data_IF_833350115025
#
_entry.id   IF_833350115025
#
_cell.length_a   1.000
_cell.length_b   1.000
_cell.length_c   1.000
_cell.angle_alpha   90.00
_cell.angle_beta   90.00
_cell.angle_gamma   90.00
#
_symmetry.space_group_name_H-M   'P 1'
#
loop_
_entity.id
_entity.type
_entity.pdbx_description
1 polymer ?
#
# COMPACT_ATOMS: atom_id res chain seq x y z
N UNK A 1 -77.43 -28.31 20.49
CA UNK A 1 -76.69 -27.12 20.47
C UNK A 1 -75.72 -28.29 21.03
N UNK A 2 -74.32 -28.45 20.34
CA UNK A 2 -73.02 -29.04 19.78
C UNK A 2 -72.28 -28.23 19.83
N UNK A 3 -71.06 -28.21 21.63
CA UNK A 3 -69.94 -27.55 21.57
C UNK A 3 -68.67 -28.60 21.42
N UNK A 4 -68.15 -28.27 20.62
CA UNK A 4 -66.71 -28.90 19.99
C UNK A 4 -65.67 -28.37 20.47
N UNK A 5 -65.02 -29.30 21.73
CA UNK A 5 -63.58 -29.09 22.08
C UNK A 5 -62.78 -29.11 21.29
N UNK A 6 -62.08 -28.19 21.09
CA UNK A 6 -60.46 -28.15 20.19
C UNK A 6 -59.24 -28.54 21.21
N UNK A 7 -58.36 -29.71 21.08
CA UNK A 7 -57.76 -29.64 21.82
C UNK A 7 -55.62 -29.26 21.44
N UNK A 8 -55.44 -28.49 22.09
CA UNK A 8 -53.79 -27.64 21.86
C UNK A 8 -52.99 -29.02 21.66
N UNK A 9 -52.23 -29.02 20.86
CA UNK A 9 -51.04 -29.91 21.02
C UNK A 9 -49.63 -29.28 20.97
N UNK A 10 -49.17 -29.31 22.36
CA UNK A 10 -47.23 -28.44 22.68
C UNK A 10 -46.60 -29.90 21.62
N UNK A 11 -45.81 -28.99 20.71
CA UNK A 11 -45.06 -30.01 20.17
C UNK A 11 -43.45 -28.94 20.89
N UNK A 12 -42.85 -30.14 21.78
CA UNK A 12 -41.68 -29.92 21.79
C UNK A 12 -40.49 -30.09 20.92
N UNK A 13 -40.22 -29.24 19.61
CA UNK A 13 -39.44 -28.90 19.03
C UNK A 13 -38.22 -28.98 19.75
N UNK A 14 -37.16 -30.06 19.50
CA UNK A 14 -35.44 -29.71 19.65
C UNK A 14 -34.77 -29.15 18.46
N UNK A 15 -34.29 -27.84 19.34
CA UNK A 15 -33.05 -27.43 18.37
C UNK A 15 -31.91 -27.77 18.55
N UNK A 16 -31.50 -28.56 17.46
CA UNK A 16 -30.30 -28.89 16.82
C UNK A 16 -29.27 -27.52 16.65
N UNK A 17 -28.57 -27.12 17.47
CA UNK A 17 -27.46 -25.96 17.00
C UNK A 17 -26.11 -26.75 16.36
N UNK A 18 -26.16 -26.82 15.02
CA UNK A 18 -25.10 -27.26 14.71
C UNK A 18 -23.83 -25.93 15.06
N UNK A 19 -22.69 -25.89 15.38
CA UNK A 19 -21.82 -25.24 15.54
C UNK A 19 -21.01 -25.09 14.34
N UNK A 20 -21.27 -24.47 13.39
CA UNK A 20 -20.70 -24.78 11.72
C UNK A 20 -19.38 -23.45 12.01
N UNK A 21 -18.57 -23.69 12.77
CA UNK A 21 -17.36 -22.91 12.82
C UNK A 21 -17.09 -22.59 11.42
N UNK A 22 -17.09 -21.14 11.42
CA UNK A 22 -17.02 -20.10 10.33
C UNK A 22 -15.76 -20.35 10.21
N UNK A 23 -14.60 -21.25 9.66
CA UNK A 23 -13.32 -21.18 9.18
C UNK A 23 -13.48 -19.35 8.14
N UNK A 24 -12.68 -19.09 9.12
CA UNK A 24 -12.48 -17.39 7.82
C UNK A 24 -12.10 -17.86 6.16
N UNK A 25 -12.66 -18.01 5.69
CA UNK A 25 -12.67 -18.09 3.49
C UNK A 25 -11.60 -16.83 3.41
N UNK A 26 -11.44 -16.54 4.23
CA UNK A 26 -10.04 -14.89 3.43
C UNK A 26 -8.37 -15.57 4.31
N UNK A 27 -8.05 -16.96 4.37
CA UNK A 27 -6.98 -17.18 3.86
C UNK A 27 -6.59 -16.82 2.55
N UNK A 28 -5.32 -15.74 1.86
CA UNK A 28 -5.18 -15.43 1.03
C UNK A 28 -4.59 -16.66 -0.13
N UNK A 29 -5.95 -17.16 -0.86
CA UNK A 29 -5.76 -18.22 -1.27
C UNK A 29 -4.98 -17.84 -3.21
N UNK A 30 -4.17 -16.53 -2.73
CA UNK A 30 -3.34 -16.29 -3.97
C UNK A 30 -3.19 -16.78 -5.20
N UNK A 31 -3.59 -17.56 -5.47
CA UNK A 31 -3.09 -18.39 -6.54
C UNK A 31 -1.33 -18.05 -7.38
N UNK A 32 -0.64 -18.60 -7.01
CA UNK A 32 0.84 -18.44 -7.43
C UNK A 32 0.89 -18.25 -8.68
N UNK A 33 1.64 -16.66 -9.32
CA UNK A 33 0.98 -16.68 -10.37
C UNK A 33 -0.07 -15.31 -11.19
N UNK A 34 -0.61 -15.20 -9.95
CA UNK A 34 -1.86 -14.17 -10.53
C UNK A 34 -1.52 -12.61 -10.36
N UNK A 35 -1.51 -11.80 -11.31
CA UNK A 35 -1.81 -10.31 -11.51
C UNK A 35 -2.82 -10.30 -11.61
N UNK A 36 -3.20 -8.76 -10.43
CA UNK A 36 -4.30 -7.79 -10.06
C UNK A 36 -4.24 -6.85 -10.58
N UNK A 37 -4.51 -6.57 -11.86
CA UNK A 37 -4.84 -5.14 -12.31
C UNK A 37 -5.65 -4.70 -11.88
N UNK A 38 -5.67 -3.19 -11.43
CA UNK A 38 -7.05 -2.52 -11.13
C UNK A 38 -6.79 -1.20 -11.76
N UNK A 39 -7.40 -1.18 -12.57
CA UNK A 39 -7.02 0.20 -13.61
C UNK A 39 -7.89 1.46 -12.74
N UNK A 40 -8.91 1.66 -11.90
CA UNK A 40 -9.63 2.44 -11.77
C UNK A 40 -8.43 3.23 -10.16
N UNK A 41 -7.47 2.24 -9.29
CA UNK A 41 -6.94 2.58 -8.89
C UNK A 41 -5.40 3.02 -8.88
N UNK A 42 -5.20 2.66 -10.19
CA UNK A 42 -4.16 2.15 -11.46
C UNK A 42 -2.74 1.43 -10.22
N UNK A 43 -3.55 0.60 -9.65
CA UNK A 43 -2.81 -0.79 -8.66
C UNK A 43 -2.04 -1.90 -9.86
N UNK A 44 -0.99 -2.10 -9.42
CA UNK A 44 -0.59 -3.23 -10.82
C UNK A 44 -0.20 -4.33 -8.99
N UNK A 45 -0.95 -5.13 -8.78
CA UNK A 45 -0.64 -6.49 -7.33
C UNK A 45 0.14 -7.83 -8.44
N UNK A 46 1.00 -7.48 -7.73
CA UNK A 46 2.08 -9.02 -8.13
C UNK A 46 2.26 -9.87 -7.09
N UNK A 47 2.32 -11.20 -7.20
CA UNK A 47 2.50 -12.42 -6.03
C UNK A 47 3.08 -11.77 -5.03
N UNK A 48 4.58 -11.32 -4.78
CA UNK A 48 5.10 -10.56 -3.95
C UNK A 48 4.28 -9.63 -2.96
N UNK A 49 3.38 -9.25 -3.36
CA UNK A 49 2.59 -8.07 -2.40
C UNK A 49 1.52 -8.55 -1.72
N UNK A 50 0.96 -9.65 -1.70
CA UNK A 50 0.48 -10.36 -0.47
C UNK A 50 1.55 -10.80 0.93
N UNK A 51 2.88 -10.42 0.70
CA UNK A 51 3.42 -10.65 1.76
C UNK A 51 4.72 -9.77 1.88
N UNK A 52 4.18 -8.76 2.03
CA UNK A 52 5.02 -7.62 1.96
C UNK A 52 4.15 -6.86 2.66
N UNK A 53 4.39 -5.68 3.76
CA UNK A 53 3.79 -4.86 4.08
C UNK A 53 3.32 -3.29 2.67
N UNK A 54 1.83 -3.14 2.54
CA UNK A 54 2.51 -2.27 1.38
C UNK A 54 2.15 -0.74 1.65
N UNK A 55 2.71 -0.17 0.71
CA UNK A 55 2.72 1.81 1.30
C UNK A 55 2.01 2.24 2.53
N UNK A 56 0.47 1.89 2.40
CA UNK A 56 -0.32 1.89 3.79
C UNK A 56 -0.23 1.36 4.80
N UNK A 57 0.00 -0.02 4.76
CA UNK A 57 0.38 -0.89 5.79
C UNK A 57 1.26 -0.60 6.58
N UNK A 58 2.55 -0.18 6.08
CA UNK A 58 3.69 0.43 6.82
C UNK A 58 3.64 2.01 7.39
N UNK A 59 2.36 2.83 6.89
CA UNK A 59 1.85 4.03 7.79
C UNK A 59 1.49 3.77 8.82
N UNK A 60 0.20 2.99 8.45
CA UNK A 60 -0.54 2.34 9.40
C UNK A 60 0.49 2.04 10.93
N UNK A 61 1.32 1.26 10.35
CA UNK A 61 1.97 0.39 11.47
C UNK A 61 2.60 1.31 12.20
N UNK A 62 3.88 2.22 11.28
CA UNK A 62 4.60 2.91 11.70
C UNK A 62 3.80 3.91 13.23
N UNK A 63 2.29 4.46 12.30
CA UNK A 63 1.94 5.45 13.57
C UNK A 63 1.20 4.68 14.48
N UNK A 64 0.98 3.30 14.68
CA UNK A 64 0.34 2.49 16.17
C UNK A 64 1.56 2.35 16.65
N UNK A 65 2.89 2.36 16.18
CA UNK A 65 4.32 2.14 16.92
C UNK A 65 4.30 3.31 17.18
N UNK A 66 4.48 4.35 16.84
CA UNK A 66 4.79 6.00 17.52
C UNK A 66 3.43 6.38 18.35
N UNK A 67 2.48 5.91 18.56
CA UNK A 67 1.27 6.63 19.32
C UNK A 67 1.58 5.31 20.74
N UNK A 68 2.12 4.23 20.52
CA UNK A 68 2.43 3.79 21.83
C UNK A 68 4.13 4.23 22.70
N UNK A 69 4.64 4.95 21.47
CA UNK A 69 6.12 5.52 22.34
C UNK A 69 5.41 6.77 22.72
N UNK A 70 4.26 7.65 22.04
CA UNK A 70 3.51 9.15 23.05
C UNK A 70 2.91 8.34 24.31
N UNK A 71 1.99 7.45 24.40
CA UNK A 71 1.44 6.55 25.43
C UNK A 71 2.95 6.71 27.11
N UNK A 72 3.84 5.97 26.45
CA UNK A 72 5.44 5.62 27.15
C UNK A 72 5.55 7.27 28.07
N UNK A 73 5.93 7.99 26.82
CA UNK A 73 5.91 9.34 26.77
C UNK A 73 5.56 10.30 28.04
N UNK A 74 4.35 9.94 27.48
CA UNK A 74 3.29 10.86 28.42
C UNK A 74 2.84 10.73 29.71
N UNK A 75 3.24 9.09 30.15
CA UNK A 75 3.33 8.59 31.51
C UNK A 75 4.59 9.53 32.26
N UNK A 76 5.32 9.50 31.38
CA UNK A 76 6.58 10.09 32.03
C UNK A 76 6.05 11.02 31.73
N UNK A 77 5.69 11.93 31.66
CA UNK A 77 5.09 13.65 32.09
C UNK A 77 5.86 14.63 30.52
N UNK A 78 6.29 13.58 29.76
CA UNK A 78 6.84 14.08 28.21
C UNK A 78 6.11 14.44 27.48
N UNK A 79 5.65 15.59 26.50
CA UNK A 79 5.08 16.50 25.64
C UNK A 79 5.02 15.80 24.77
N UNK A 80 4.87 14.60 24.01
CA UNK A 80 5.01 14.01 22.47
C UNK A 80 4.17 13.85 21.82
N UNK A 81 3.80 13.78 20.80
CA UNK A 81 2.40 13.88 20.22
C UNK A 81 3.46 12.84 18.30
N UNK A 82 2.40 12.01 17.60
CA UNK A 82 2.22 11.45 17.20
C UNK A 82 1.57 12.01 15.80
N UNK A 83 2.23 11.73 14.60
CA UNK A 83 1.47 11.71 13.27
C UNK A 83 0.33 10.81 13.44
N UNK A 84 -0.84 11.23 12.92
CA UNK A 84 -1.77 10.26 12.52
C UNK A 84 -1.84 9.60 11.17
N UNK A 85 -1.99 8.21 10.96
CA UNK A 85 -1.72 7.66 9.96
C UNK A 85 -2.63 8.58 8.96
N UNK A 86 -1.96 8.92 7.56
CA UNK A 86 -2.59 8.83 6.46
C UNK A 86 -2.93 7.88 5.71
N UNK A 87 -4.04 7.72 6.00
CA UNK A 87 -4.78 7.03 4.49
C UNK A 87 -5.27 7.69 3.03
N UNK A 88 -4.43 7.24 1.92
CA UNK A 88 -5.08 7.79 0.99
C UNK A 88 -4.34 6.78 0.02
N UNK A 89 -5.78 6.70 -0.97
CA UNK A 89 -6.00 4.78 -1.75
C UNK A 89 -4.91 5.67 -3.11
N UNK A 90 -4.40 6.85 -3.66
CA UNK A 90 -3.17 6.96 -4.26
C UNK A 90 -2.10 6.45 -3.87
N UNK A 91 -1.73 5.83 -2.44
CA UNK A 91 -0.64 5.22 -2.14
C UNK A 91 -0.65 3.78 -2.40
N UNK A 92 -1.54 3.21 -2.87
CA UNK A 92 -1.68 1.86 -4.12
C UNK A 92 -1.49 2.04 -5.31
N UNK A 93 -1.04 3.95 -5.80
CA UNK A 93 -1.02 3.51 -7.49
C UNK A 93 0.46 2.83 -7.53
N UNK A 94 0.20 2.24 -8.44
CA UNK A 94 1.95 1.63 -8.90
C UNK A 94 2.46 2.62 -9.92
N UNK A 95 3.83 2.93 -9.97
CA UNK A 95 4.83 4.00 -10.82
C UNK A 95 5.87 2.90 -11.74
N UNK A 96 6.35 1.53 -10.83
CA UNK A 96 7.18 0.61 -11.26
C UNK A 96 7.74 0.84 -12.92
N UNK A 97 6.58 1.00 -13.83
CA UNK A 97 6.46 1.01 -15.33
C UNK A 97 6.01 2.63 -15.60
N UNK A 98 6.22 3.72 -15.14
CA UNK A 98 5.78 4.67 -15.42
C UNK A 98 4.12 4.98 -15.66
N UNK A 99 3.27 5.70 -15.64
CA UNK A 99 1.68 6.40 -15.90
C UNK A 99 1.76 4.93 -16.26
N UNK A 100 0.41 3.81 -16.54
CA UNK A 100 -0.44 3.29 -16.87
C UNK A 100 -1.57 3.30 -17.29
N UNK A 101 -2.41 4.08 -17.00
CA UNK A 101 -3.90 4.35 -16.96
C UNK A 101 -3.84 5.98 -16.99
N UNK A 102 -5.22 5.99 -17.86
CA UNK A 102 -5.34 7.27 -18.73
C UNK A 102 -4.90 8.78 -17.88
N UNK A 103 -5.87 8.30 -16.52
CA UNK A 103 -6.21 9.20 -15.04
C UNK A 103 -4.90 9.24 -14.32
N UNK A 104 -3.69 8.41 -14.55
CA UNK A 104 -2.33 8.49 -13.51
C UNK A 104 -1.61 9.39 -14.88
N UNK A 105 -1.76 9.36 -15.98
CA UNK A 105 -1.21 10.29 -17.01
C UNK A 105 -1.96 11.80 -17.24
N UNK A 106 -3.38 11.82 -17.17
CA UNK A 106 -3.73 13.40 -16.68
C UNK A 106 -3.48 14.01 -15.88
N UNK A 107 -3.21 12.95 -14.40
CA UNK A 107 -2.86 13.41 -12.99
C UNK A 107 -1.68 13.69 -13.01
N UNK A 108 -0.93 13.29 -13.29
CA UNK A 108 0.62 13.39 -12.99
C UNK A 108 1.60 13.63 -13.40
N UNK A 109 1.25 13.19 -14.62
CA UNK A 109 2.26 12.97 -16.20
C UNK A 109 3.10 11.78 -16.10
N UNK A 110 4.65 12.09 -15.82
CA UNK A 110 5.35 10.91 -15.52
C UNK A 110 5.42 11.59 -14.06
N UNK A 111 5.42 12.22 -13.27
CA UNK A 111 5.66 12.02 -11.79
C UNK A 111 4.88 10.75 -11.21
N UNK A 112 5.35 10.02 -10.44
CA UNK A 112 5.50 8.83 -9.43
C UNK A 112 3.95 8.90 -8.93
N UNK A 113 3.09 8.24 -9.22
CA UNK A 113 1.62 8.54 -8.44
C UNK A 113 1.63 8.22 -7.06
N UNK A 114 2.74 8.22 -6.54
CA UNK A 114 2.73 7.92 -5.00
C UNK A 114 2.59 9.01 -4.08
N UNK A 115 3.47 10.14 -4.74
CA UNK A 115 2.99 11.26 -3.95
C UNK A 115 1.28 11.69 -3.70
N UNK A 116 1.08 12.19 -2.49
CA UNK A 116 -0.35 13.07 -2.60
C UNK A 116 -0.06 14.68 -3.00
N UNK A 117 -1.30 15.04 -3.35
CA UNK A 117 -1.62 16.23 -3.92
C UNK A 117 -0.63 16.99 -2.69
N UNK A 118 -0.76 17.03 -1.29
CA UNK A 118 0.07 17.55 -0.52
C UNK A 118 1.48 17.97 -0.87
N UNK A 119 2.41 16.11 -0.91
CA UNK A 119 3.29 15.83 -0.62
C UNK A 119 3.84 16.52 -2.25
N UNK A 120 3.07 16.74 -3.82
CA UNK A 120 3.68 17.21 -4.48
C UNK A 120 3.34 18.66 -4.62
N UNK A 121 2.80 19.72 -3.56
CA UNK A 121 2.30 21.06 -3.50
C UNK A 121 4.02 21.14 -2.72
N UNK A 122 4.11 20.43 -1.80
CA UNK A 122 5.90 20.46 -0.71
C UNK A 122 6.57 20.57 -1.17
N UNK A 123 6.91 19.41 -2.14
CA UNK A 123 7.78 19.19 -3.54
C UNK A 123 7.71 20.48 -4.14
N UNK A 124 6.96 21.17 -4.65
CA UNK A 124 6.86 22.62 -5.48
C UNK A 124 6.53 21.66 -6.85
N UNK A 125 5.76 20.66 -7.23
CA UNK A 125 5.84 20.02 -8.30
C UNK A 125 4.75 20.42 -9.41
N UNK A 126 3.73 21.19 -8.87
CA UNK A 126 2.41 21.39 -8.93
C UNK A 126 2.05 23.34 -8.10
N UNK A 127 1.53 24.01 -8.54
CA UNK A 127 1.23 25.43 -8.26
C UNK A 127 0.17 24.82 -6.69
N UNK A 128 0.62 26.44 -5.85
CA UNK A 128 0.23 26.12 -4.43
C UNK A 128 -1.18 25.74 -4.04
N UNK A 129 -1.97 26.41 -4.90
CA UNK A 129 -3.72 26.22 -5.37
C UNK A 129 -4.00 24.63 -5.94
N UNK A 130 -3.02 23.92 -6.17
CA UNK A 130 -3.47 22.69 -6.72
C UNK A 130 -4.07 21.30 -5.96
N UNK A 131 -5.09 20.89 -6.53
CA UNK A 131 -5.54 19.75 -5.34
C UNK A 131 -5.93 20.36 -3.70
N UNK A 132 -5.93 18.79 -3.14
CA UNK A 132 -6.53 19.07 -1.42
C UNK A 132 -5.06 19.03 -0.78
N UNK A 133 -5.07 20.36 -0.25
CA UNK A 133 -3.97 20.17 0.67
C UNK A 133 -3.65 19.16 2.12
N UNK A 134 -2.42 18.90 2.39
CA UNK A 134 -2.34 18.05 3.45
C UNK A 134 -3.62 18.92 4.23
N UNK A 135 -3.02 18.54 5.69
CA UNK A 135 -3.36 19.14 7.09
C UNK A 135 -2.02 19.96 7.42
N UNK A 136 -1.42 20.61 6.85
CA UNK A 136 -0.23 21.34 7.46
C UNK A 136 -0.21 22.00 8.74
N UNK A 137 -1.78 22.23 9.29
CA UNK A 137 -1.69 22.10 10.83
C UNK A 137 -1.41 21.54 11.60
N UNK A 138 -2.03 19.80 11.11
CA UNK A 138 -1.79 19.02 11.83
C UNK A 138 0.03 18.27 11.94
N UNK A 139 0.45 18.40 11.02
CA UNK A 139 2.10 18.17 11.15
C UNK A 139 2.83 19.06 11.70
N UNK A 140 2.43 20.63 11.51
CA UNK A 140 3.28 21.73 11.91
C UNK A 140 2.61 21.69 13.32
N UNK A 141 1.89 21.26 14.21
CA UNK A 141 1.34 20.87 15.49
C UNK A 141 2.35 19.56 16.14
N UNK A 142 2.03 18.75 15.68
CA UNK A 142 3.24 17.11 15.63
C UNK A 142 4.56 18.02 15.92
N UNK A 143 5.17 18.76 15.03
CA UNK A 143 6.44 19.40 14.98
C UNK A 143 6.80 20.38 15.97
N UNK A 144 5.52 21.36 16.37
CA UNK A 144 5.84 22.41 17.47
C UNK A 144 5.45 21.48 18.50
N UNK A 145 4.63 20.30 19.07
CA UNK A 145 4.95 20.13 20.02
C UNK A 145 6.30 19.01 20.66
N UNK A 146 6.89 18.57 19.21
CA UNK A 146 8.00 17.58 19.23
C UNK A 146 9.03 18.28 19.24
N UNK A 147 9.31 19.64 18.99
CA UNK A 147 10.45 20.53 18.79
C UNK A 147 10.99 21.24 20.16
N UNK A 148 9.74 21.39 20.64
CA UNK A 148 9.55 21.74 22.18
C UNK A 148 10.34 20.91 22.99
N UNK A 149 10.75 19.68 23.18
CA UNK A 149 11.09 18.92 23.85
C UNK A 149 12.87 19.13 24.30
N UNK A 150 12.85 19.07 25.78
CA UNK A 150 14.25 19.10 25.92
C UNK A 150 15.07 17.79 25.05
N UNK A 151 16.92 17.91 25.48
CA UNK A 151 17.97 16.97 24.91
C UNK A 151 17.17 15.88 25.68
N UNK A 152 16.90 15.92 26.86
CA UNK A 152 16.69 14.82 28.00
C UNK A 152 15.73 14.19 27.45
N UNK A 153 14.22 15.01 27.05
CA UNK A 153 13.49 14.63 27.27
C UNK A 153 13.25 13.31 25.57
N UNK A 154 13.66 13.60 24.54
CA UNK A 154 14.30 13.32 23.24
C UNK A 154 14.82 12.13 23.34
N UNK A 155 15.83 12.10 24.32
CA UNK A 155 16.24 10.45 24.89
C UNK A 155 15.77 9.52 25.68
N UNK A 156 14.75 10.03 26.77
CA UNK A 156 13.75 9.31 27.01
C UNK A 156 12.77 8.75 26.53
N UNK A 157 11.88 9.37 24.94
CA UNK A 157 11.23 9.49 23.74
C UNK A 157 12.16 7.97 23.00
N UNK A 158 13.41 7.91 22.92
CA UNK A 158 14.13 6.80 22.38
C UNK A 158 13.93 5.91 23.09
N UNK A 159 14.11 5.68 24.54
CA UNK A 159 13.66 4.34 25.31
C UNK A 159 12.16 3.76 24.97
N UNK A 160 11.17 5.08 25.02
CA UNK A 160 10.09 4.68 25.03
C UNK A 160 10.24 3.77 23.53
N UNK A 161 10.79 4.20 22.56
CA UNK A 161 10.51 2.66 21.16
C UNK A 161 11.39 2.07 20.98
N UNK A 162 12.39 1.76 22.07
CA UNK A 162 12.99 0.68 22.39
C UNK A 162 12.08 -0.13 23.67
N UNK A 163 10.98 0.39 24.17
CA UNK A 163 10.20 -0.53 24.98
C UNK A 163 9.55 -1.82 24.30
N UNK A 164 9.71 -3.45 25.09
CA UNK A 164 9.13 -4.16 24.88
C UNK A 164 7.85 -4.67 24.13
N UNK A 165 6.69 -3.92 23.85
CA UNK A 165 5.50 -3.46 23.47
C UNK A 165 5.70 -3.64 22.18
N UNK A 166 7.02 -2.40 21.72
CA UNK A 166 7.35 -1.71 20.63
C UNK A 166 6.96 -2.67 18.89
N UNK A 167 7.48 -3.83 19.85
CA UNK A 167 7.99 -4.69 19.02
C UNK A 167 6.66 -5.35 18.11
N UNK A 168 5.67 -5.21 19.20
CA UNK A 168 3.93 -5.62 18.95
C UNK A 168 3.51 -5.32 16.99
N UNK A 169 3.64 -4.37 16.62
CA UNK A 169 3.33 -3.48 15.30
C UNK A 169 4.58 -4.16 13.77
N UNK A 170 6.06 -4.75 14.63
CA UNK A 170 6.51 -4.72 13.40
C UNK A 170 6.15 -6.23 12.82
N UNK A 171 6.77 -6.82 12.27
CA UNK A 171 6.77 -8.31 11.57
C UNK A 171 7.64 -8.68 12.24
N UNK A 172 7.60 -9.81 13.54
CA UNK A 172 8.57 -10.49 13.98
C UNK A 172 9.33 -11.24 12.98
N UNK A 173 8.61 -11.90 11.81
CA UNK A 173 9.70 -13.38 10.99
C UNK A 173 10.57 -12.25 10.17
N UNK A 174 10.48 -10.78 10.15
CA UNK A 174 11.61 -10.34 9.17
C UNK A 174 11.68 -10.92 7.79
N UNK A 175 12.40 -10.51 6.63
CA UNK A 175 12.17 -10.53 5.77
C UNK A 175 13.53 -12.23 5.66
N UNK A 176 12.23 -13.20 5.08
CA UNK A 176 13.08 -14.70 5.05
C UNK A 176 13.98 -14.81 3.90
N UNK A 177 14.73 -15.65 3.25
CA UNK A 177 15.62 -16.04 2.37
C UNK A 177 14.53 -15.06 0.82
N UNK A 178 14.01 -15.95 1.02
CA UNK A 178 12.54 -15.53 -0.23
C UNK A 178 12.32 -14.12 -0.41
N UNK A 179 13.18 -13.04 0.05
CA UNK A 179 12.85 -11.92 -0.30
C UNK A 179 14.01 -11.16 -1.25
N UNK A 180 15.31 -12.49 -1.16
CA UNK A 180 16.63 -12.28 -2.29
C UNK A 180 16.47 -13.00 -3.70
N UNK A 181 15.15 -14.00 -3.24
CA UNK A 181 14.34 -14.99 -4.53
C UNK A 181 13.70 -14.08 -5.50
N UNK A 182 12.92 -13.28 -4.50
CA UNK A 182 12.12 -12.08 -5.78
C UNK A 182 12.42 -11.40 -5.90
N UNK A 183 13.67 -10.72 -5.30
CA UNK A 183 14.71 -9.90 -5.99
C UNK A 183 15.26 -10.71 -7.58
N UNK A 184 15.76 -11.79 -7.18
CA UNK A 184 16.32 -12.41 -8.52
C UNK A 184 15.29 -12.93 -10.06
N UNK A 185 13.91 -13.00 -9.25
CA UNK A 185 13.04 -13.40 -10.17
C UNK A 185 12.67 -12.05 -11.09
N UNK A 186 12.50 -10.87 -10.00
CA UNK A 186 12.30 -9.70 -11.31
C UNK A 186 13.14 -9.38 -11.80
N UNK A 187 14.71 -9.62 -11.62
CA UNK A 187 15.58 -9.45 -12.58
C UNK A 187 15.78 -10.47 -13.90
N UNK A 188 15.17 -11.50 -13.60
CA UNK A 188 14.78 -12.46 -14.28
C UNK A 188 13.65 -12.03 -15.51
N UNK A 189 13.03 -11.83 -14.94
CA UNK A 189 11.80 -10.95 -15.48
C UNK A 189 11.77 -9.86 -16.31
N UNK A 190 12.91 -8.68 -15.89
CA UNK A 190 13.12 -7.41 -16.54
C UNK A 190 14.03 -8.02 -18.00
N UNK A 191 14.77 -8.90 -17.46
CA UNK A 191 15.88 -9.59 -19.01
C UNK A 191 15.57 -10.58 -19.91
N UNK A 192 13.69 -10.88 -19.51
CA UNK A 192 13.41 -12.28 -20.19
C UNK A 192 13.13 -11.19 -21.60
N UNK A 193 13.32 -12.48 -22.70
CA UNK A 193 12.86 -12.32 -23.93
C UNK A 193 11.34 -12.13 -24.34
N UNK A 194 10.24 -11.98 -23.65
CA UNK A 194 8.87 -11.48 -23.53
C UNK A 194 8.79 -10.09 -22.88
N UNK A 195 9.13 -9.46 -21.85
CA UNK A 195 9.78 -8.16 -21.67
C UNK A 195 10.36 -7.24 -22.64
N UNK A 196 11.48 -7.66 -23.50
CA UNK A 196 12.16 -7.19 -24.17
C UNK A 196 11.11 -6.84 -25.53
N UNK A 197 10.60 -8.28 -25.98
CA UNK A 197 9.60 -7.99 -26.95
C UNK A 197 8.37 -7.03 -26.87
N UNK A 198 8.07 -7.09 -25.66
CA UNK A 198 6.81 -6.15 -25.07
C UNK A 198 7.42 -4.78 -25.25
N UNK A 199 8.74 -4.05 -24.79
CA UNK A 199 8.93 -3.05 -25.31
C UNK A 199 9.51 -2.98 -26.44
N UNK A 200 9.82 -3.23 -27.61
CA UNK A 200 10.70 -2.69 -28.42
C UNK A 200 8.89 -3.05 -29.37
N UNK A 201 7.55 -3.67 -28.97
CA UNK A 201 5.97 -3.23 -29.31
C UNK A 201 6.05 -2.01 -29.34
N UNK A 202 6.11 -1.23 -27.84
CA UNK A 202 5.57 0.00 -27.05
C UNK A 202 6.84 1.03 -27.89
N UNK A 203 7.74 0.65 -28.10
CA UNK A 203 8.48 1.75 -28.46
C UNK A 203 8.50 2.00 -30.20
N UNK A 204 7.49 1.13 -30.88
CA UNK A 204 7.20 0.89 -32.12
C UNK A 204 5.77 1.48 -31.86
N UNK A 205 4.72 1.74 -31.25
CA UNK A 205 4.04 2.45 -31.19
C UNK A 205 4.20 3.90 -31.09
N UNK A 206 5.56 4.19 -30.27
CA UNK A 206 5.67 5.24 -29.57
C UNK A 206 6.02 6.58 -30.98
N UNK A 207 7.03 5.67 -31.39
CA UNK A 207 8.02 6.29 -32.74
C UNK A 207 6.52 6.31 -33.67
N UNK A 208 5.57 5.59 -33.98
CA UNK A 208 4.25 5.91 -34.68
C UNK A 208 3.48 7.19 -34.60
N UNK A 209 3.28 7.46 -32.86
CA UNK A 209 2.51 8.93 -32.48
C UNK A 209 3.36 9.59 -32.83
N UNK A 210 5.07 9.65 -32.87
CA UNK A 210 5.91 10.76 -33.15
C UNK A 210 6.46 10.53 -31.92
N UNK A 211 6.76 10.07 -31.10
CA UNK A 211 7.57 10.11 -29.50
C UNK A 211 8.60 9.47 -29.82
N UNK A 212 9.97 9.98 -28.78
CA UNK A 212 11.42 9.19 -29.76
C UNK A 212 11.61 8.57 -28.02
N UNK A 213 11.31 6.90 -28.57
CA UNK A 213 11.52 6.04 -26.85
C UNK A 213 12.99 6.61 -26.06
N UNK A 214 13.05 6.73 -24.38
CA UNK A 214 14.33 6.64 -23.93
C UNK A 214 14.06 5.43 -23.02
N UNK A 215 15.32 4.96 -23.31
CA UNK A 215 15.61 3.62 -22.40
C UNK A 215 15.85 3.72 -20.99
N UNK A 216 16.53 5.00 -20.59
CA UNK A 216 16.48 5.56 -19.69
C UNK A 216 15.63 5.91 -18.43
N UNK A 217 14.54 6.72 -19.27
CA UNK A 217 13.24 7.37 -18.40
C UNK A 217 12.20 6.34 -19.09
N UNK A 218 11.21 6.80 -20.18
CA UNK A 218 10.45 6.66 -21.13
C UNK A 218 10.06 6.78 -22.73
N UNK A 219 9.85 8.13 -22.79
CA UNK A 219 10.24 9.31 -23.81
C UNK A 219 11.25 10.13 -23.93
N UNK A 220 12.01 10.45 -24.76
CA UNK A 220 12.84 11.62 -24.65
C UNK A 220 11.83 13.16 -24.02
N UNK A 221 12.23 13.80 -23.29
CA UNK A 221 11.41 15.16 -22.88
C UNK A 221 10.71 14.71 -21.56
N UNK A 222 10.58 13.44 -21.31
CA UNK A 222 9.72 13.16 -19.76
C UNK A 222 10.46 13.55 -18.97
N UNK A 223 10.08 14.01 -17.84
CA UNK A 223 10.07 14.72 -16.60
C UNK A 223 9.90 13.92 -15.35
N UNK A 224 9.92 13.48 -14.94
CA UNK A 224 9.68 12.72 -13.36
C UNK A 224 9.28 13.77 -12.29
N UNK A 225 9.98 14.75 -12.24
CA UNK A 225 9.88 16.12 -11.55
C UNK A 225 8.83 17.07 -12.31
N UNK A 226 7.91 17.38 -13.07
CA UNK A 226 7.48 18.21 -13.62
C UNK A 226 5.85 17.84 -13.93
N UNK A 227 4.90 18.44 -13.51
CA UNK A 227 3.57 18.04 -14.36
C UNK A 227 2.75 19.62 -14.85
N UNK A 228 2.79 19.47 -16.39
CA UNK A 228 2.92 20.41 -17.16
C UNK A 228 2.03 19.99 -18.18
N UNK A 229 0.80 21.07 -19.15
CA UNK A 229 0.70 20.45 -20.37
C UNK A 229 1.52 19.86 -20.83
N UNK A 230 2.82 19.90 -21.53
CA UNK A 230 3.47 18.82 -22.36
C UNK A 230 3.74 17.84 -21.33
N UNK A 231 4.14 17.63 -20.46
CA UNK A 231 3.76 16.55 -19.89
C UNK A 231 3.06 15.36 -19.72
N UNK A 232 1.65 16.06 -19.48
CA UNK A 232 0.32 15.36 -19.57
C UNK A 232 0.42 15.10 -20.59
N UNK A 233 0.43 15.49 -22.15
CA UNK A 233 0.40 15.02 -23.54
C UNK A 233 1.20 13.48 -23.61
N UNK A 234 2.39 14.40 -23.51
CA UNK A 234 3.75 13.18 -23.63
C UNK A 234 3.07 11.61 -22.75
N UNK A 235 2.53 11.71 -21.68
CA UNK A 235 2.66 10.60 -20.68
C UNK A 235 0.79 9.88 -21.74
N UNK A 236 0.02 10.89 -21.62
CA UNK A 236 -1.46 10.75 -22.25
C UNK A 236 -1.13 9.54 -23.44
N UNK A 237 0.00 10.21 -24.47
CA UNK A 237 0.32 9.39 -25.38
C UNK A 237 1.21 8.26 -25.65
N UNK A 238 2.35 8.15 -23.86
CA UNK A 238 2.15 6.72 -23.75
C UNK A 238 1.92 5.66 -23.31
N UNK A 239 0.73 6.42 -22.61
CA UNK A 239 -0.23 5.45 -22.09
C UNK A 239 -0.89 4.76 -23.04
N UNK A 240 -1.64 5.66 -23.99
CA UNK A 240 -2.55 4.88 -24.80
C UNK A 240 -1.98 4.30 -26.05
N UNK A 241 -0.34 4.37 -25.86
CA UNK A 241 0.42 3.21 -27.00
C UNK A 241 0.70 2.14 -25.45
N UNK A 242 0.88 2.17 -24.30
CA UNK A 242 0.72 0.56 -23.29
C UNK A 242 -0.46 0.17 -23.74
N UNK A 243 -1.88 0.88 -23.68
CA UNK A 243 -3.04 -0.08 -23.61
C UNK A 243 -3.31 -0.62 -25.11
N UNK A 244 -2.61 0.01 -25.99
CA UNK A 244 -2.76 -0.69 -27.84
C UNK A 244 -1.64 -1.68 -27.42
N UNK A 245 -0.68 -1.61 -27.06
CA UNK A 245 0.52 -2.85 -26.88
C UNK A 245 0.08 -3.61 -25.73
N UNK A 246 -0.65 -3.44 -24.89
CA UNK A 246 -1.02 -4.20 -23.71
C UNK A 246 0.41 -4.75 -22.62
N UNK A 247 1.29 -3.50 -22.87
CA UNK A 247 2.34 -3.73 -22.44
C UNK A 247 2.70 -3.84 -20.88
N UNK A 248 1.51 -3.22 -20.24
CA UNK A 248 1.25 -3.54 -18.56
C UNK A 248 1.16 -4.76 -17.97
N UNK A 249 0.11 -5.33 -18.64
CA UNK A 249 -0.39 -6.72 -18.65
C UNK A 249 1.26 -7.37 -18.99
N UNK A 250 1.22 -7.76 -20.00
CA UNK A 250 2.39 -8.66 -20.74
C UNK A 250 3.48 -8.54 -19.46
N UNK A 251 4.07 -7.46 -19.15
CA UNK A 251 5.04 -7.08 -18.22
C UNK A 251 4.50 -7.69 -16.54
N UNK A 252 3.69 -7.11 -16.65
CA UNK A 252 3.16 -7.80 -14.88
C UNK A 252 3.22 -9.44 -15.04
N UNK A 253 2.43 -10.17 -16.07
CA UNK A 253 2.44 -10.98 -15.94
C UNK A 253 3.81 -12.29 -15.71
N UNK A 254 4.53 -11.56 -16.85
CA UNK A 254 6.05 -12.30 -16.88
C UNK A 254 6.54 -12.20 -15.11
N UNK A 255 6.62 -11.04 -14.53
CA UNK A 255 6.68 -10.63 -13.34
C UNK A 255 6.28 -11.23 -12.50
N UNK A 256 4.54 -11.64 -12.57
CA UNK A 256 4.34 -12.83 -11.84
C UNK A 256 4.83 -14.11 -11.81
N UNK A 257 4.78 -14.37 -12.94
CA UNK A 257 5.15 -16.38 -13.61
C UNK A 257 6.68 -16.01 -13.01
N UNK A 258 7.56 -15.48 -12.73
CA UNK A 258 8.92 -15.66 -12.38
C UNK A 258 8.63 -15.58 -10.91
N UNK A 259 7.98 -14.70 -10.41
CA UNK A 259 7.99 -14.70 -8.99
C UNK A 259 6.74 -16.31 -8.42
N UNK A 260 5.75 -16.52 -8.91
CA UNK A 260 5.34 -17.82 -8.92
C UNK A 260 5.92 -18.87 -8.14
N UNK A 261 7.62 -18.93 -9.12
CA UNK A 261 8.22 -20.38 -8.60
C UNK A 261 8.57 -19.66 -7.14
N UNK A 262 8.92 -18.75 -6.80
CA UNK A 262 9.70 -18.39 -5.44
C UNK A 262 8.12 -18.64 -4.58
N UNK A 263 6.82 -18.62 -4.45
CA UNK A 263 5.75 -18.10 -4.51
C UNK A 263 5.54 -20.01 -3.57
N UNK A 264 5.88 -20.75 -4.94
CA UNK A 264 5.75 -22.25 -4.58
C UNK A 264 6.91 -22.53 -3.76
N UNK A 265 8.31 -22.27 -4.03
CA UNK A 265 9.25 -22.70 -3.30
C UNK A 265 9.35 -22.49 -1.64
N UNK A 266 8.58 -21.43 -1.64
CA UNK A 266 8.64 -21.29 0.10
C UNK A 266 6.62 -20.96 0.50
N UNK A 267 6.38 -21.54 -0.03
CA UNK A 267 4.91 -21.47 0.31
C UNK A 267 4.39 -21.67 1.98
N UNK A 268 4.98 -22.05 2.33
CA UNK A 268 4.88 -22.48 4.37
C UNK A 268 5.09 -21.09 4.76
N UNK A 269 6.48 -20.69 4.35
CA UNK A 269 7.50 -19.52 5.29
C UNK A 269 6.59 -18.29 4.73
N UNK A 270 5.97 -18.00 3.40
CA UNK A 270 5.23 -16.99 2.92
C UNK A 270 3.58 -17.10 3.75
N UNK A 271 2.89 -18.44 3.93
CA UNK A 271 1.84 -18.31 4.91
C UNK A 271 1.57 -18.03 5.92
N UNK A 272 3.47 -18.34 6.58
CA UNK A 272 3.35 -17.82 8.09
C UNK A 272 3.44 -16.71 7.89
N UNK A 273 4.13 -15.57 7.08
CA UNK A 273 4.40 -14.31 6.72
C UNK A 273 3.25 -13.45 7.04
N UNK A 274 2.03 -13.71 5.96
CA UNK A 274 0.93 -13.40 5.58
C UNK A 274 -0.24 -13.24 6.73
N UNK A 275 -0.09 -14.69 7.59
CA UNK A 275 -0.82 -14.60 8.73
C UNK A 275 -0.71 -13.26 9.62
N UNK A 276 0.87 -13.22 9.63
CA UNK A 276 1.46 -12.47 10.35
C UNK A 276 1.45 -10.92 10.64
N UNK A 277 1.05 -10.75 9.27
CA UNK A 277 1.32 -8.84 8.29
C UNK A 277 -0.88 -8.86 8.87
N UNK A 278 -1.53 -9.98 8.67
CA UNK A 278 -2.63 -9.76 8.98
C UNK A 278 -3.09 -9.32 10.35
N UNK A 279 -2.53 -10.44 10.97
CA UNK A 279 -2.48 -10.45 12.85
C UNK A 279 -1.89 -8.31 13.03
N UNK A 280 -0.88 -8.49 12.73
CA UNK A 280 -0.11 -7.30 13.37
C UNK A 280 -0.59 -5.57 12.64
N UNK A 281 -1.30 -5.73 11.25
CA UNK A 281 -2.29 -4.85 10.78
C UNK A 281 -3.93 -4.59 11.64
N UNK A 282 -4.24 -5.67 11.91
CA UNK A 282 -5.33 -5.57 12.77
C UNK A 282 -5.34 -5.35 14.01
N UNK A 283 -4.01 -5.30 15.27
CA UNK A 283 -3.98 -5.18 16.17
C UNK A 283 -3.12 -3.59 16.19
N UNK A 284 -2.59 -3.48 14.97
CA UNK A 284 -2.24 -1.57 14.66
C UNK A 284 -3.56 -0.96 14.72
N UNK A 285 -4.90 -1.47 13.46
CA UNK A 285 -5.88 -0.44 13.59
C UNK A 285 -6.40 -0.39 14.83
N UNK A 286 -6.71 -1.37 15.53
CA UNK A 286 -7.44 -1.47 17.00
C UNK A 286 -6.53 -0.30 18.10
N UNK A 287 -4.86 -0.75 17.91
CA UNK A 287 -4.20 0.67 18.97
C UNK A 287 -4.59 1.61 18.28
N UNK A 288 -4.92 1.99 17.10
CA UNK A 288 -4.81 3.45 16.70
C UNK A 288 -6.10 3.49 17.04
N UNK A 289 -7.22 2.89 16.95
CA UNK A 289 -8.64 3.26 16.97
C UNK A 289 -9.00 3.57 18.55
N UNK A 290 -8.07 2.70 19.57
CA UNK A 290 -8.39 2.95 20.88
C UNK A 290 -7.61 4.11 21.77
N UNK A 291 -6.68 4.77 21.01
CA UNK A 291 -5.92 5.47 21.19
C UNK A 291 -5.81 6.96 20.64
N UNK A 292 -6.97 7.67 20.43
CA UNK A 292 -6.96 8.53 19.40
C UNK A 292 -6.38 10.15 20.09
N UNK A 293 -6.17 9.91 21.37
CA UNK A 293 -5.69 11.34 22.09
C UNK A 293 -4.27 11.37 22.07
N UNK A 294 -3.39 9.81 21.27
CA UNK A 294 -1.90 10.08 21.01
C UNK A 294 -1.26 11.01 20.12
N UNK A 295 -2.21 11.29 19.02
CA UNK A 295 -2.48 12.21 17.79
C UNK A 295 -3.27 13.62 18.13
N UNK A 296 -3.32 14.34 19.47
CA UNK A 296 -4.37 15.63 19.59
C UNK A 296 -2.76 15.77 20.40
N UNK A 297 -2.99 17.80 20.93
CA UNK A 297 -1.75 18.08 21.44
C UNK A 297 -2.04 17.34 22.87
N UNK A 298 -0.90 17.60 23.73
CA UNK A 298 -0.99 16.88 25.05
C UNK A 298 -1.71 18.38 25.85
N UNK A 299 -2.99 17.58 26.93
CA UNK A 299 -3.56 18.59 27.69
C UNK A 299 -2.49 19.18 28.75
#
# INVERSE_FOLDING_TARGET
MNVRRRAVAVGAGALLVTLAGCAPDDAPSGAAGVVVLDEERGEIRLPIDEYIPQRTDSGLLASASQAMAVGCAREAGISFMAPAPIENEIYRSEGLFGPWTTWQAEKFGFVSPTLSDADLREGGVVPEDYGVPGDPAALAQVLEVNDAMSAADQEAVLECYDAPGQKAFRLPSGPGPWLAEFGAADERARTSEAVVAARAELDDCLRREGLEPDPETFVVGADENVIDEEQIGLAVTYVACKQETRFTETVAQVFADEQAQVVEKYDDDLAAVAAELVTVREAAREYVADHPEVFEPPQ
#
